data_IF_282470418790
#
_entry.id   IF_282470418790
#
_cell.length_a   1.000
_cell.length_b   1.000
_cell.length_c   1.000
_cell.angle_alpha   90.00
_cell.angle_beta   90.00
_cell.angle_gamma   90.00
#
_symmetry.space_group_name_H-M   'P 1'
#
loop_
_entity.id
_entity.type
_entity.pdbx_description
1 polymer ?
#
# COMPACT_ATOMS: atom_id res chain seq x y z
N UNK A 1 -21.59 -3.28 37.81
CA UNK A 1 -22.16 -3.67 36.48
C UNK A 1 -22.28 -2.28 35.72
N UNK A 2 -21.49 -2.51 34.64
CA UNK A 2 -21.03 -3.28 33.54
C UNK A 2 -19.79 -2.49 33.15
N UNK A 3 -18.30 -3.78 32.95
CA UNK A 3 -17.46 -4.27 31.71
C UNK A 3 -16.80 -2.82 31.14
N UNK A 4 -15.79 -2.27 31.41
CA UNK A 4 -14.58 -1.68 30.48
C UNK A 4 -14.43 -2.28 29.25
N UNK A 5 -14.85 -1.68 28.10
CA UNK A 5 -14.51 -2.45 26.72
C UNK A 5 -13.51 -2.81 26.87
N UNK A 6 -12.76 -3.83 26.22
CA UNK A 6 -11.43 -4.40 26.00
C UNK A 6 -11.40 -3.84 24.11
N UNK A 7 -10.36 -2.69 23.89
CA UNK A 7 -10.13 -2.30 22.75
C UNK A 7 -9.29 -3.18 22.01
N UNK A 8 -9.38 -4.10 21.61
CA UNK A 8 -8.83 -5.27 20.77
C UNK A 8 -8.71 -4.20 19.25
N UNK A 9 -7.30 -3.72 19.61
CA UNK A 9 -7.11 -3.08 17.99
C UNK A 9 -6.32 -3.84 17.12
N UNK A 10 -7.20 -4.61 16.57
CA UNK A 10 -7.11 -5.52 15.51
C UNK A 10 -6.54 -5.16 14.34
N UNK A 11 -5.85 -4.44 14.32
CA UNK A 11 -4.85 -3.26 12.82
C UNK A 11 -4.47 -4.53 11.68
N UNK A 12 -5.15 -5.50 11.80
CA UNK A 12 -4.91 -6.59 10.63
C UNK A 12 -6.15 -6.79 9.74
N UNK A 13 -6.55 -5.69 9.16
CA UNK A 13 -7.55 -5.53 7.76
C UNK A 13 -7.04 -5.86 6.34
N UNK A 14 -5.93 -6.43 6.78
CA UNK A 14 -5.63 -7.47 5.49
C UNK A 14 -6.75 -7.93 4.74
N UNK A 15 -7.22 -7.36 3.55
CA UNK A 15 -8.15 -8.48 2.74
C UNK A 15 -9.39 -8.04 3.11
N UNK A 16 -10.82 -6.75 2.54
CA UNK A 16 -11.41 -6.95 1.82
C UNK A 16 -11.59 -5.65 1.11
N UNK A 17 -11.31 -6.48 -0.55
CA UNK A 17 -11.85 -5.34 -1.34
C UNK A 17 -13.12 -5.08 -1.37
N UNK A 18 -13.44 -3.33 -1.34
CA UNK A 18 -14.56 -2.78 -1.00
C UNK A 18 -14.60 -1.36 -1.61
N UNK A 19 -14.73 -1.18 -2.80
CA UNK A 19 -14.82 0.47 -3.04
C UNK A 19 -13.40 1.62 -3.12
N UNK A 20 -12.47 1.27 -3.96
CA UNK A 20 -12.63 2.86 -4.79
C UNK A 20 -11.28 3.83 -3.49
N UNK A 21 -10.64 3.65 -3.24
CA UNK A 21 -9.65 4.40 -2.41
C UNK A 21 -8.78 4.21 -3.20
N UNK A 22 -8.44 5.48 -4.14
CA UNK A 22 -7.34 5.39 -5.08
C UNK A 22 -5.82 5.33 -3.99
N UNK A 23 -4.91 4.33 -4.14
CA UNK A 23 -3.78 3.68 -3.57
C UNK A 23 -3.12 4.91 -4.41
N UNK A 24 -2.53 5.79 -2.57
CA UNK A 24 -1.72 7.42 -3.08
C UNK A 24 -0.25 6.78 -2.39
N UNK A 25 -0.17 6.26 -1.90
CA UNK A 25 0.74 5.60 -0.40
C UNK A 25 1.19 4.38 -1.17
N UNK A 26 2.69 4.01 -0.73
CA UNK A 26 3.32 2.95 -1.05
C UNK A 26 4.52 2.84 -0.21
N UNK A 27 4.83 1.44 -0.15
CA UNK A 27 6.18 1.16 1.17
C UNK A 27 7.24 0.80 0.23
N UNK A 28 8.34 0.92 0.17
CA UNK A 28 9.40 0.33 -0.89
C UNK A 28 9.60 -0.51 -0.21
N UNK A 29 10.12 -1.48 -1.10
CA UNK A 29 10.36 -3.16 -0.89
C UNK A 29 12.04 -3.24 -0.65
N UNK A 30 12.67 -2.20 -0.79
CA UNK A 30 14.04 -1.59 -0.42
C UNK A 30 14.56 -1.29 0.52
N UNK A 31 13.54 -0.31 0.99
CA UNK A 31 14.18 0.48 2.39
C UNK A 31 13.01 0.63 3.35
N UNK A 32 12.05 0.13 3.14
CA UNK A 32 10.72 0.07 3.81
C UNK A 32 9.89 1.22 4.19
N UNK A 33 10.71 2.49 3.18
CA UNK A 33 9.87 3.86 3.19
C UNK A 33 8.69 4.28 3.10
N UNK A 34 8.08 4.84 3.02
CA UNK A 34 6.58 4.99 3.07
C UNK A 34 6.49 6.11 1.88
N UNK A 35 6.15 6.29 0.88
CA UNK A 35 6.08 6.96 -0.48
C UNK A 35 4.75 7.62 -0.67
N UNK A 36 4.22 8.26 0.00
CA UNK A 36 3.39 9.34 -0.85
C UNK A 36 3.47 9.90 -2.24
N UNK A 37 2.17 9.76 -3.02
CA UNK A 37 1.91 10.15 -4.01
C UNK A 37 0.73 11.05 -4.30
N UNK A 38 0.74 11.56 -4.71
CA UNK A 38 -0.33 12.89 -5.43
C UNK A 38 -1.60 12.43 -6.35
N UNK A 39 -0.93 11.48 -6.94
CA UNK A 39 -1.97 10.87 -7.86
C UNK A 39 -2.05 8.95 -7.50
N UNK A 40 -3.26 8.62 -8.04
CA UNK A 40 -3.34 7.62 -8.01
C UNK A 40 -2.55 6.43 -8.55
N UNK A 41 -2.16 5.40 -7.67
CA UNK A 41 -1.36 4.48 -8.05
C UNK A 41 -2.27 3.73 -9.06
N UNK A 42 -1.68 3.36 -10.75
CA UNK A 42 -2.44 2.65 -11.62
C UNK A 42 -1.50 1.31 -12.05
N UNK A 43 -2.23 0.25 -12.27
CA UNK A 43 -1.33 -0.84 -13.23
C UNK A 43 -0.20 -0.54 -14.06
N UNK A 44 0.53 -0.70 -14.00
CA UNK A 44 2.07 -0.46 -14.81
C UNK A 44 2.42 1.01 -14.25
N UNK A 45 2.33 1.97 -13.46
CA UNK A 45 2.90 2.83 -13.15
C UNK A 45 4.36 2.71 -12.48
N UNK A 46 5.13 3.26 -13.19
CA UNK A 46 6.13 3.41 -12.23
C UNK A 46 6.56 4.67 -10.92
N UNK A 47 6.84 4.20 -10.48
CA UNK A 47 7.10 4.75 -9.14
C UNK A 47 8.95 4.48 -8.39
N UNK A 48 9.35 5.58 -8.50
CA UNK A 48 10.18 6.13 -7.73
C UNK A 48 10.63 6.25 -6.31
N UNK A 49 11.37 5.91 -5.42
CA UNK A 49 11.27 5.96 -4.24
C UNK A 49 12.04 7.09 -3.58
N UNK A 50 11.84 7.88 -2.73
CA UNK A 50 12.12 9.45 -2.55
C UNK A 50 13.21 9.17 -1.36
N UNK A 51 13.19 8.34 -1.08
CA UNK A 51 14.51 8.02 0.57
C UNK A 51 15.99 7.32 -0.50
N UNK A 52 15.70 6.04 -0.85
CA UNK A 52 16.95 5.28 -1.52
C UNK A 52 17.10 5.40 -3.10
N UNK A 53 15.77 5.95 -3.66
CA UNK A 53 16.61 5.98 -5.15
C UNK A 53 16.03 5.21 -5.78
N UNK A 54 15.39 4.04 -5.70
CA UNK A 54 14.99 3.17 -6.97
C UNK A 54 13.80 3.46 -7.04
N UNK A 55 14.06 2.72 -8.27
CA UNK A 55 12.97 2.68 -9.42
C UNK A 55 11.93 1.05 -9.55
N UNK A 56 10.87 0.97 -9.41
CA UNK A 56 9.60 0.28 -9.41
C UNK A 56 8.68 0.06 -10.24
N UNK A 57 8.54 -0.61 -11.04
CA UNK A 57 6.73 -0.60 -12.07
C UNK A 57 6.08 -1.73 -10.88
N UNK A 58 4.69 -0.53 -10.94
CA UNK A 58 3.80 -1.52 -9.92
C UNK A 58 3.00 -1.81 -11.21
N UNK A 59 2.79 -3.40 -10.49
CA UNK A 59 1.42 -4.00 -11.26
C UNK A 59 0.23 -4.62 -10.15
N UNK A 60 -0.72 -4.68 -10.75
CA UNK A 60 -2.21 -5.19 -9.50
C UNK A 60 -2.39 -6.56 -10.44
N UNK A 61 -2.09 -7.90 -9.44
CA UNK A 61 -2.97 -8.74 -9.89
C UNK A 61 -4.71 -9.11 -9.77
N UNK A 62 -4.82 -9.83 -10.48
CA UNK A 62 -6.33 -10.04 -10.43
C UNK A 62 -7.05 -10.07 -9.55
N UNK A 63 -6.26 -10.49 -8.55
CA UNK A 63 -6.60 -10.51 -6.67
C UNK A 63 -6.95 -8.87 -6.27
N UNK A 64 -6.48 -8.11 -6.75
CA UNK A 64 -5.92 -6.62 -6.55
C UNK A 64 -4.91 -6.46 -5.49
N UNK A 65 -4.26 -7.29 -5.57
CA UNK A 65 -2.52 -7.07 -4.81
C UNK A 65 -1.97 -6.65 -5.65
N UNK A 66 -1.03 -5.20 -4.60
CA UNK A 66 -0.66 -4.72 -5.72
C UNK A 66 1.41 -5.30 -5.58
N UNK A 67 2.29 -5.56 -7.00
CA UNK A 67 2.91 -6.27 -6.76
C UNK A 67 4.30 -5.37 -7.18
N UNK A 68 5.39 -4.91 -6.39
CA UNK A 68 6.74 -3.81 -6.82
C UNK A 68 7.48 -4.78 -7.58
N UNK A 69 8.20 -4.39 -9.17
CA UNK A 69 8.96 -4.85 -9.52
C UNK A 69 10.10 -3.96 -9.84
N UNK A 70 11.21 -4.35 -9.34
CA UNK A 70 12.50 -3.44 -9.50
C UNK A 70 12.89 -3.34 -11.14
N UNK A 71 13.39 -1.91 -11.99
CA UNK A 71 14.02 -1.34 -12.65
C UNK A 71 15.08 -0.87 -13.01
#
# INVERSE_FOLDING_TARGET
MQDYGSFDDDDDKKGKGKSGKAIKDWDCPTCEANNPTDEPISNSSELRCNYCGNEFTVSFSDTGKMKFKEI
#
